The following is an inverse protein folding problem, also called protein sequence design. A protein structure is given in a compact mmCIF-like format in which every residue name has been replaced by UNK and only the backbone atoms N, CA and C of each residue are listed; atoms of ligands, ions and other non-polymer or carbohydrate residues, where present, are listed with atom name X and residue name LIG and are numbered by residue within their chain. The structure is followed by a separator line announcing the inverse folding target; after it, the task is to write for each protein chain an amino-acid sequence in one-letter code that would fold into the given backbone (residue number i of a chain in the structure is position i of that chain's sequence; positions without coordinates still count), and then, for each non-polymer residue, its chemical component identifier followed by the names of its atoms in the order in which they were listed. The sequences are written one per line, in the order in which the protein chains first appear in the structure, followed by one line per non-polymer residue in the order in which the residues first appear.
data_IF_693928832792
#
_entry.id   IF_693928832792
#
_cell.length_a   1.000
_cell.length_b   1.000
_cell.length_c   1.000
_cell.angle_alpha   90.00
_cell.angle_beta   90.00
_cell.angle_gamma   90.00
#
_symmetry.space_group_name_H-M   'P 1'
#
loop_
_entity.id
_entity.type
_entity.pdbx_description
1 polymer ?
#
# COMPACT_ATOMS: atom_id res chain seq x y z
N UNK A 1 -5.12 -14.20 -33.09
CA UNK A 1 -4.17 -14.72 -32.42
C UNK A 1 -4.05 -12.76 -31.77
N UNK A 2 -4.58 -12.94 -30.49
CA UNK A 2 -4.78 -11.68 -29.31
C UNK A 2 -3.02 -11.85 -29.10
N UNK A 3 -2.69 -10.23 -29.57
CA UNK A 3 -1.26 -9.84 -28.96
C UNK A 3 -1.56 -9.68 -27.21
N UNK A 4 -1.00 -10.68 -26.60
CA UNK A 4 -0.91 -10.93 -25.38
C UNK A 4 -0.61 -9.68 -24.89
N UNK A 5 -1.37 -9.19 -24.05
CA UNK A 5 -1.21 -7.69 -23.20
C UNK A 5 0.31 -7.79 -22.72
N UNK A 6 1.27 -6.83 -22.76
CA UNK A 6 2.16 -7.20 -22.02
C UNK A 6 2.24 -6.45 -20.52
N UNK A 7 0.91 -6.42 -20.30
CA UNK A 7 0.69 -5.30 -18.73
C UNK A 7 0.53 -6.30 -17.76
N UNK A 8 1.42 -5.99 -16.69
CA UNK A 8 1.34 -7.18 -15.75
C UNK A 8 0.63 -6.60 -14.68
N UNK A 9 -0.16 -7.20 -13.58
CA UNK A 9 -1.02 -6.78 -12.21
C UNK A 9 0.28 -5.66 -11.59
N UNK A 10 -0.39 -4.85 -10.68
CA UNK A 10 0.07 -4.01 -9.60
C UNK A 10 -0.04 -4.36 -8.91
N UNK A 11 0.83 -4.91 -7.52
CA UNK A 11 1.05 -4.66 -6.11
C UNK A 11 1.73 -3.24 -5.53
N UNK A 12 0.79 -2.36 -4.59
CA UNK A 12 0.81 -1.53 -3.67
C UNK A 12 0.79 -1.61 -2.62
N UNK A 13 2.30 -1.96 -2.00
CA UNK A 13 2.17 -1.64 -0.40
C UNK A 13 2.88 -0.20 0.39
N UNK A 14 2.72 -0.37 1.26
CA UNK A 14 3.50 0.68 2.34
C UNK A 14 2.75 1.53 3.23
N UNK A 15 3.00 2.56 3.76
CA UNK A 15 2.29 2.93 5.12
C UNK A 15 0.55 3.58 5.66
N UNK A 16 0.15 3.38 6.32
CA UNK A 16 -1.42 4.09 5.90
C UNK A 16 -0.88 5.84 6.00
N UNK A 17 -1.83 6.26 5.10
CA UNK A 17 -1.96 8.00 4.59
C UNK A 17 -0.97 7.98 3.97
N UNK A 18 -0.02 7.44 3.14
CA UNK A 18 1.04 7.44 2.02
C UNK A 18 0.79 7.57 0.74
N UNK A 19 -0.49 7.73 0.63
CA UNK A 19 -0.74 8.02 -1.14
C UNK A 19 -1.09 6.86 -1.87
N UNK A 20 -0.92 5.49 -1.37
CA UNK A 20 -1.30 4.14 -1.98
C UNK A 20 -2.94 4.50 -2.79
N UNK A 21 -3.86 4.64 -2.34
CA UNK A 21 -5.28 4.61 -2.94
C UNK A 21 -5.56 5.73 -3.83
N UNK A 22 -4.49 7.06 -3.80
CA UNK A 22 -4.31 7.72 -4.57
C UNK A 22 -3.36 7.20 -6.45
N UNK A 23 -2.17 6.69 -6.00
CA UNK A 23 -1.75 5.46 -6.95
C UNK A 23 -2.52 4.80 -7.41
N UNK A 24 -3.12 3.87 -6.77
CA UNK A 24 -4.19 3.32 -7.32
C UNK A 24 -5.80 3.58 -8.13
N UNK A 25 -6.34 4.57 -7.99
CA UNK A 25 -7.46 5.49 -8.64
C UNK A 25 -6.17 6.05 -9.78
N UNK A 26 -5.34 6.59 -9.66
CA UNK A 26 -5.02 6.87 -11.29
C UNK A 26 -4.35 5.80 -12.06
N UNK A 27 -3.73 4.54 -11.64
CA UNK A 27 -3.64 3.34 -12.50
C UNK A 27 -4.95 3.09 -13.27
N UNK A 28 -5.75 2.93 -12.39
CA UNK A 28 -7.50 2.58 -12.90
C UNK A 28 -7.68 3.42 -14.16
N UNK A 29 -7.85 4.83 -13.66
CA UNK A 29 -7.90 5.69 -14.65
C UNK A 29 -7.46 5.58 -15.94
N UNK A 30 -5.98 5.31 -16.12
CA UNK A 30 -5.13 5.43 -17.25
C UNK A 30 -5.36 4.13 -17.78
N UNK A 31 -5.06 2.94 -17.26
CA UNK A 31 -4.71 1.57 -17.85
C UNK A 31 -5.70 0.64 -17.80
N UNK A 32 -7.18 0.86 -16.92
CA UNK A 32 -8.39 -0.07 -16.85
C UNK A 32 -7.71 -1.20 -16.07
N UNK A 33 -7.53 -0.84 -14.83
CA UNK A 33 -7.10 -1.98 -13.53
C UNK A 33 -8.14 -2.31 -12.83
N UNK A 34 -8.60 -3.20 -12.15
CA UNK A 34 -9.32 -3.57 -11.41
C UNK A 34 -9.18 -3.35 -10.06
N UNK A 35 -9.24 -2.54 -9.19
CA UNK A 35 -8.38 -2.37 -8.32
C UNK A 35 -9.56 -2.94 -7.09
N UNK A 36 -8.60 -3.90 -5.93
CA UNK A 36 -8.45 -4.69 -5.11
C UNK A 36 -7.68 -4.17 -3.73
N UNK A 37 -8.84 -3.25 -3.09
CA UNK A 37 -7.98 -2.76 -1.84
C UNK A 37 -8.24 -3.88 -0.79
N UNK A 38 -7.16 -4.28 -0.23
CA UNK A 38 -7.33 -5.63 0.38
C UNK A 38 -7.54 -5.07 1.82
N UNK A 39 -7.73 -3.79 2.36
CA UNK A 39 -8.37 -3.46 3.84
C UNK A 39 -9.83 -3.64 4.04
N UNK A 40 -10.70 -3.99 3.05
CA UNK A 40 -11.75 -4.24 3.22
C UNK A 40 -11.68 -6.29 3.36
N UNK A 41 -10.88 -7.06 2.79
CA UNK A 41 -10.78 -8.32 3.34
C UNK A 41 -10.20 -8.40 4.75
N UNK A 42 -9.07 -7.68 5.28
CA UNK A 42 -8.74 -7.52 7.08
C UNK A 42 -9.23 -7.11 7.41
N UNK A 43 -10.25 -6.23 7.02
CA UNK A 43 -11.19 -5.51 8.35
C UNK A 43 -12.32 -6.03 8.56
N UNK A 44 -12.93 -6.85 7.41
CA UNK A 44 -13.76 -8.50 7.60
C UNK A 44 -13.32 -9.76 8.38
N UNK A 45 -12.20 -9.94 7.85
CA UNK A 45 -11.57 -11.18 8.94
C UNK A 45 -11.44 -10.40 10.48
N UNK A 46 -10.78 -9.41 10.60
CA UNK A 46 -10.59 -8.63 11.84
C UNK A 46 -11.87 -9.29 12.62
N UNK A 47 -13.24 -8.44 12.44
CA UNK A 47 -14.43 -8.14 12.85
C UNK A 47 -15.35 -9.38 12.94
N UNK A 48 -15.25 -10.78 11.95
CA UNK A 48 -15.86 -11.78 11.71
C UNK A 48 -15.27 -13.33 11.98
N UNK A 49 -14.31 -12.81 11.99
CA UNK A 49 -13.30 -14.07 12.40
C UNK A 49 -12.10 -13.83 12.79
N UNK A 50 -12.07 -13.74 14.64
CA UNK A 50 -11.26 -12.87 15.13
C UNK A 50 -10.15 -14.05 15.64
N UNK A 51 -10.71 -15.78 14.79
CA UNK A 51 -9.54 -16.60 15.21
C UNK A 51 -8.63 -16.59 14.23
N UNK A 52 -9.04 -15.73 13.14
CA UNK A 52 -7.60 -15.85 12.11
C UNK A 52 -6.19 -14.85 12.55
N UNK A 53 -6.45 -14.49 13.84
CA UNK A 53 -5.71 -13.44 14.53
C UNK A 53 -5.04 -12.02 13.34
N UNK A 54 -6.03 -11.92 12.51
CA UNK A 54 -5.29 -11.03 11.44
C UNK A 54 -5.62 -9.22 12.00
N UNK A 55 -4.71 -8.54 12.19
CA UNK A 55 -5.08 -7.01 12.78
C UNK A 55 -5.03 -6.24 11.74
N UNK A 56 -6.13 -5.54 11.86
CA UNK A 56 -6.30 -4.22 10.98
C UNK A 56 -5.74 -3.15 11.46
N UNK A 57 -4.62 -3.29 12.18
CA UNK A 57 -3.52 -2.16 12.91
C UNK A 57 -3.50 -1.37 11.75
N UNK A 58 -3.42 0.31 11.90
CA UNK A 58 -2.98 1.30 10.71
C UNK A 58 -1.16 1.22 11.15
N UNK A 59 -0.94 0.29 11.93
CA UNK A 59 0.71 -0.26 12.28
C UNK A 59 1.08 -1.41 11.86
N UNK A 60 1.58 -1.53 10.93
CA UNK A 60 2.21 -2.95 10.48
C UNK A 60 2.19 -3.56 11.75
N UNK A 61 2.08 -5.12 11.89
CA UNK A 61 2.43 -6.14 13.02
C UNK A 61 2.74 -7.19 12.24
N UNK A 62 2.62 -8.02 13.86
CA UNK A 62 2.74 -9.17 13.65
C UNK A 62 1.76 -10.52 12.45
N UNK A 63 1.04 -9.43 12.12
CA UNK A 63 -0.18 -9.64 11.43
C UNK A 63 0.31 -9.64 9.87
N UNK A 64 1.63 -9.40 9.69
CA UNK A 64 2.22 -9.31 7.89
C UNK A 64 2.17 -10.45 7.24
N UNK A 65 3.14 -11.40 7.88
CA UNK A 65 3.41 -12.83 7.46
C UNK A 65 1.77 -13.23 7.09
N UNK A 66 1.11 -13.39 7.96
CA UNK A 66 -0.34 -14.05 8.20
C UNK A 66 -1.17 -13.00 6.39
N UNK A 67 -0.94 -11.92 6.49
CA UNK A 67 -2.16 -11.54 5.89
C UNK A 67 -1.40 -11.76 3.87
N UNK A 68 0.14 -11.32 4.09
CA UNK A 68 0.59 -11.91 3.03
C UNK A 68 0.39 -13.22 2.53
N UNK A 69 0.42 -14.56 3.18
CA UNK A 69 -0.20 -15.70 3.08
C UNK A 69 -1.69 -15.78 2.47
N UNK A 70 -2.23 -14.94 3.08
CA UNK A 70 -3.95 -14.97 2.79
C UNK A 70 -3.87 -14.23 1.10
N UNK A 71 -2.92 -12.99 0.79
CA UNK A 71 -2.68 -12.17 -0.55
C UNK A 71 -1.90 -13.31 -1.44
N UNK A 72 -1.32 -14.08 -0.99
CA UNK A 72 -1.15 -15.59 -1.81
C UNK A 72 -2.14 -16.25 -2.63
N UNK A 73 -2.95 -16.46 -1.68
CA UNK A 73 -4.25 -17.09 -2.67
C UNK A 73 -4.96 -16.57 -3.58
N UNK A 74 -5.12 -15.02 -2.99
CA UNK A 74 -5.84 -13.61 -4.07
C UNK A 74 -5.14 -13.83 -5.23
N UNK A 75 -3.74 -13.33 -5.16
CA UNK A 75 -2.86 -13.34 -6.26
C UNK A 75 -2.80 -14.52 -7.52
N UNK A 76 -2.67 -15.80 -7.07
CA UNK A 76 -2.39 -17.10 -7.58
C UNK A 76 -3.97 -16.96 -8.40
N UNK A 77 -5.29 -16.17 -7.70
CA UNK A 77 -6.39 -16.36 -8.25
C UNK A 77 -6.32 -15.50 -9.77
N UNK A 78 -6.16 -14.29 -9.54
CA UNK A 78 -5.41 -13.13 -10.27
C UNK A 78 -4.94 -13.64 -11.67
N UNK A 79 -3.66 -14.09 -10.73
CA UNK A 79 -3.14 -14.68 -12.50
C UNK A 79 -3.75 -15.92 -13.67
N UNK A 80 -4.77 -16.04 -12.96
CA UNK A 80 -5.30 -16.91 -13.62
C UNK A 80 -6.35 -16.35 -14.58
N UNK A 81 -6.73 -14.56 -14.05
CA UNK A 81 -7.66 -14.42 -15.00
C UNK A 81 -6.89 -13.78 -16.06
N UNK A 82 -7.98 -13.13 -17.37
CA UNK A 82 -7.35 -12.29 -18.44
C UNK A 82 -8.33 -10.97 -18.05
N UNK A 83 -7.57 -10.58 -16.87
CA UNK A 83 -8.20 -9.21 -15.94
C UNK A 83 -6.43 -8.59 -15.44
N UNK A 84 -6.47 -7.30 -15.28
CA UNK A 84 -5.39 -6.52 -14.96
C UNK A 84 -6.18 -6.14 -13.09
N UNK A 85 -5.29 -6.50 -12.15
CA UNK A 85 -5.45 -5.83 -11.12
C UNK A 85 -4.49 -4.95 -10.53
N UNK A 86 -5.24 -4.35 -9.77
CA UNK A 86 -3.96 -3.62 -8.66
C UNK A 86 -4.52 -3.96 -7.47
N UNK A 87 -3.50 -4.34 -6.85
CA UNK A 87 -3.73 -4.90 -5.09
C UNK A 87 -3.18 -3.76 -4.30
N UNK A 88 -3.99 -2.61 -3.38
CA UNK A 88 -3.01 -2.14 -2.45
C UNK A 88 -3.33 -2.72 -0.86
N UNK A 89 -2.14 -2.71 -0.58
CA UNK A 89 -2.47 -2.70 1.15
C UNK A 89 -1.57 -1.81 2.13
N UNK A 90 -2.05 -1.51 3.36
CA UNK A 90 -1.26 -1.07 4.18
C UNK A 90 -0.76 -1.78 5.30
N UNK A 91 -0.74 -3.78 4.81
CA UNK A 91 -0.65 -4.31 6.56
C UNK A 91 0.38 -5.19 6.13
N UNK A 92 1.21 -5.31 4.93
CA UNK A 92 2.16 -6.46 4.61
C UNK A 92 3.64 -5.65 4.36
N UNK A 93 4.50 -6.17 4.77
CA UNK A 93 6.03 -5.73 4.87
C UNK A 93 6.70 -6.14 3.39
N UNK A 94 7.53 -5.54 2.94
CA UNK A 94 8.36 -6.34 1.45
C UNK A 94 8.92 -7.22 1.22
N UNK A 95 8.84 -8.06 2.58
CA UNK A 95 10.11 -9.23 2.86
C UNK A 95 8.87 -10.56 2.96
N UNK A 96 7.74 -10.30 3.37
CA UNK A 96 6.48 -11.05 3.55
C UNK A 96 5.81 -11.33 2.48
N UNK A 97 5.48 -10.04 1.39
CA UNK A 97 5.06 -10.23 0.03
C UNK A 97 5.28 -10.42 -0.71
N UNK A 98 6.72 -10.55 -0.78
CA UNK A 98 7.37 -10.45 -2.45
C UNK A 98 7.65 -11.88 -2.64
N UNK A 99 8.11 -12.92 -1.58
CA UNK A 99 8.01 -13.96 -1.87
C UNK A 99 6.74 -14.60 -2.90
N UNK A 100 5.71 -13.66 -2.55
CA UNK A 100 4.74 -14.46 -3.26
C UNK A 100 4.05 -14.03 -4.84
N UNK A 101 5.10 -12.93 -5.11
CA UNK A 101 4.55 -12.04 -6.12
C UNK A 101 5.43 -12.74 -7.32
N UNK A 102 4.91 -13.27 -8.42
CA UNK A 102 5.80 -13.56 -9.69
C UNK A 102 5.97 -12.01 -10.29
N UNK A 103 7.33 -11.78 -10.31
CA UNK A 103 8.23 -10.43 -10.94
C UNK A 103 7.64 -10.75 -12.64
N UNK A 104 7.26 -11.61 -13.33
CA UNK A 104 7.38 -11.20 -14.94
C UNK A 104 5.68 -11.19 -14.72
N UNK A 105 4.83 -11.32 -13.88
CA UNK A 105 2.84 -11.04 -13.97
C UNK A 105 2.70 -9.81 -13.14
N UNK A 106 3.63 -9.39 -12.32
CA UNK A 106 3.75 -8.17 -11.33
C UNK A 106 4.78 -7.18 -10.67
N UNK A 107 4.21 -5.73 -11.45
CA UNK A 107 4.84 -5.18 -11.26
C UNK A 107 4.55 -4.73 -10.02
N UNK A 108 5.70 -4.09 -8.86
CA UNK A 108 5.56 -4.24 -7.40
C UNK A 108 6.15 -3.01 -6.94
N UNK A 109 5.27 -1.78 -6.25
CA UNK A 109 5.53 -0.46 -5.70
C UNK A 109 5.20 -0.28 -3.91
N UNK A 110 6.48 0.10 -3.51
CA UNK A 110 6.05 0.89 -1.89
C UNK A 110 6.33 2.25 -1.72
N UNK A 111 5.05 2.48 -1.05
CA UNK A 111 5.12 3.50 -1.28
C UNK A 111 5.22 4.79 0.34
N UNK A 112 5.78 5.37 1.05
CA UNK A 112 6.30 5.42 2.29
C UNK A 112 6.40 7.09 2.31
N UNK A 113 6.74 7.80 3.40
CA UNK A 113 6.82 8.84 4.11
C UNK A 113 8.19 9.10 4.85
N UNK A 114 9.21 8.21 4.72
CA UNK A 114 10.65 7.98 6.08
C UNK A 114 11.11 9.67 6.07
N UNK A 115 11.22 10.61 5.47
CA UNK A 115 11.89 11.65 5.51
C UNK A 115 11.09 13.05 5.96
N UNK A 116 10.03 12.80 6.13
CA UNK A 116 9.04 13.99 6.93
C UNK A 116 8.97 14.04 8.44
N UNK A 117 9.06 15.11 8.75
CA UNK A 117 9.19 15.38 10.32
C UNK A 117 7.42 14.41 10.58
N UNK A 118 7.30 14.35 11.89
CA UNK A 118 5.96 13.97 12.59
C UNK A 118 4.85 15.32 12.87
N UNK A 119 5.52 16.08 12.97
CA UNK A 119 4.75 17.38 12.92
C UNK A 119 4.45 17.97 11.65
N UNK A 120 5.33 17.85 10.54
CA UNK A 120 4.50 18.22 8.68
C UNK A 120 3.22 17.11 8.78
N UNK A 121 3.86 15.57 8.93
CA UNK A 121 2.94 14.73 8.55
C UNK A 121 1.65 15.09 9.22
N UNK A 122 1.84 15.00 10.84
CA UNK A 122 0.68 15.33 11.38
C UNK A 122 -0.40 16.54 10.73
N UNK A 123 0.41 17.55 10.63
CA UNK A 123 -0.26 18.26 10.08
C UNK A 123 -0.92 18.76 8.39
N UNK A 124 -0.51 17.81 7.89
CA UNK A 124 -0.73 17.59 6.36
C UNK A 124 -2.21 16.13 6.58
N UNK A 125 -1.98 15.67 7.59
CA UNK A 125 -3.11 14.55 7.43
C UNK A 125 -4.82 15.28 8.24
N UNK A 126 -4.19 16.35 9.29
CA UNK A 126 -5.02 17.04 9.84
C UNK A 126 -6.25 18.41 9.11
N UNK A 127 -4.88 18.52 7.98
CA UNK A 127 -5.53 19.60 7.09
C UNK A 127 -6.46 19.11 5.78
N UNK A 128 -6.16 17.70 5.65
CA UNK A 128 -6.88 16.81 4.36
C UNK A 128 -7.87 15.43 5.12
N UNK A 129 -7.86 15.93 6.87
CA UNK A 129 -9.20 14.84 7.20
C UNK A 129 -10.32 14.75 6.57
N UNK A 130 -10.95 13.79 6.65
CA UNK A 130 -12.61 13.91 6.16
C UNK A 130 -13.17 13.20 7.27
N UNK A 131 -14.37 13.75 7.46
CA UNK A 131 -15.36 13.57 8.58
C UNK A 131 -15.35 11.99 8.94
N UNK A 132 -15.21 10.88 8.19
CA UNK A 132 -15.50 9.19 8.01
C UNK A 132 -14.14 9.00 8.19
N UNK A 133 -13.01 9.85 8.27
CA UNK A 133 -11.70 9.11 8.36
C UNK A 133 -11.09 8.57 9.62
N UNK A 134 -10.36 7.66 9.78
CA UNK A 134 -10.29 7.04 10.97
C UNK A 134 -9.18 7.70 11.73
N UNK A 135 -8.81 8.84 11.10
CA UNK A 135 -7.46 10.03 12.01
C UNK A 135 -8.06 11.16 12.78
N UNK A 136 -9.70 11.29 11.82
CA UNK A 136 -10.13 12.51 12.20
C UNK A 136 -11.02 12.07 14.07
N UNK A 137 -11.37 10.48 14.66
CA UNK A 137 -11.50 10.29 15.54
C UNK A 137 -10.27 9.95 16.61
N UNK A 138 -8.85 10.53 16.16
CA UNK A 138 -7.93 10.55 17.22
C UNK A 138 -7.65 11.50 17.85
N UNK A 139 -7.17 11.77 19.09
CA UNK A 139 -6.84 12.76 19.53
C UNK A 139 -5.36 13.16 19.38
N UNK A 140 -5.11 14.45 19.04
CA UNK A 140 -3.88 15.15 18.67
C UNK A 140 -2.27 14.18 18.85
N UNK A 141 -2.73 13.69 20.34
CA UNK A 141 -1.42 13.29 20.98
C UNK A 141 -1.29 11.63 20.48
N UNK A 142 -2.67 11.28 20.35
CA UNK A 142 -2.61 9.68 19.99
C UNK A 142 -1.80 9.56 18.38
N UNK A 143 -2.49 10.30 17.75
CA UNK A 143 -2.28 11.21 16.09
C UNK A 143 -0.81 10.93 15.77
N UNK A 144 -0.01 12.03 16.64
CA UNK A 144 1.45 12.06 16.75
C UNK A 144 2.01 11.00 17.22
N UNK A 145 1.23 9.94 17.81
CA UNK A 145 2.27 8.83 18.39
C UNK A 145 2.16 8.08 16.83
N UNK A 146 0.58 7.78 16.52
CA UNK A 146 0.66 7.22 15.40
C UNK A 146 1.44 7.04 14.25
N UNK A 147 1.93 9.03 13.94
CA UNK A 147 2.18 9.04 13.19
C UNK A 147 4.12 9.04 13.04
N UNK A 148 4.50 8.83 14.29
CA UNK A 148 5.84 8.67 14.44
C UNK A 148 6.29 7.04 14.07
N UNK A 149 5.17 6.35 14.19
CA UNK A 149 5.87 4.94 14.27
C UNK A 149 5.40 4.69 12.51
N UNK A 150 4.55 5.00 12.13
CA UNK A 150 4.08 4.99 10.68
C UNK A 150 5.63 5.48 9.62
N UNK A 151 6.65 6.87 10.44
CA UNK A 151 7.45 6.70 9.79
C UNK A 151 8.80 5.98 10.03
N UNK A 152 8.84 5.48 10.96
CA UNK A 152 9.50 4.32 11.44
C UNK A 152 9.35 3.39 10.59
N UNK A 153 7.97 2.91 10.23
CA UNK A 153 7.65 1.93 9.26
C UNK A 153 7.92 1.64 7.85
N UNK A 154 7.63 3.17 7.62
CA UNK A 154 8.33 3.95 6.31
C UNK A 154 9.96 3.45 6.42
N UNK A 155 10.43 3.63 7.26
CA UNK A 155 12.21 3.33 6.65
C UNK A 155 12.10 2.13 6.58
N UNK A 156 12.01 1.36 7.16
CA UNK A 156 11.89 -0.41 7.23
C UNK A 156 11.67 -0.46 5.84
N UNK A 157 10.66 -0.03 5.07
CA UNK A 157 9.80 -0.50 4.24
C UNK A 157 10.97 -0.13 3.15
N UNK A 158 11.56 1.10 3.53
CA UNK A 158 12.49 1.25 2.17
C UNK A 158 13.65 0.70 2.43
N UNK A 159 14.05 0.38 3.44
CA UNK A 159 15.40 -0.29 3.85
C UNK A 159 15.01 -1.54 3.32
N UNK A 160 14.19 -2.00 3.13
CA UNK A 160 13.89 -3.91 2.61
C UNK A 160 13.42 -3.42 1.18
N UNK A 161 12.36 -2.67 0.58
CA UNK A 161 12.68 -2.31 -0.73
C UNK A 161 14.52 -1.96 -1.50
N UNK A 162 14.82 -1.79 -0.60
CA UNK A 162 16.56 -1.66 -1.41
C UNK A 162 17.50 -2.87 -1.35
N UNK A 163 17.23 -3.92 -0.30
CA UNK A 163 17.26 -5.06 -0.47
C UNK A 163 17.03 -6.11 -1.49
N UNK A 164 15.50 -5.53 -1.48
CA UNK A 164 15.13 -6.55 -2.68
C UNK A 164 14.95 -6.45 -4.07
N UNK A 165 15.41 -5.37 -4.22
CA UNK A 165 15.75 -4.58 -5.17
C UNK A 165 13.90 -4.16 -6.06
N UNK A 166 13.72 -3.70 -5.02
CA UNK A 166 12.37 -2.91 -5.24
C UNK A 166 11.49 -1.42 -5.54
N UNK A 167 10.83 -0.82 -6.67
CA UNK A 167 10.73 0.42 -6.29
C UNK A 167 10.10 0.92 -4.61
N UNK A 168 10.97 1.92 -4.53
CA UNK A 168 10.21 3.00 -3.46
C UNK A 168 9.56 4.17 -3.94
N UNK A 169 8.75 4.68 -3.44
CA UNK A 169 7.98 5.70 -4.35
C UNK A 169 8.24 7.16 -2.87
N UNK A 170 9.10 7.55 -2.69
CA UNK A 170 9.20 8.08 -1.36
C UNK A 170 8.51 9.90 -1.15
N UNK A 171 7.25 9.61 -0.73
CA UNK A 171 6.59 10.71 -0.68
C UNK A 171 6.44 12.16 0.66
N UNK A 172 7.51 12.07 1.30
CA UNK A 172 7.75 12.96 2.14
C UNK A 172 8.02 14.46 2.04
N UNK A 173 8.07 14.39 0.85
CA UNK A 173 7.47 16.03 0.00
C UNK A 173 6.41 16.02 0.11
N UNK A 174 5.95 16.69 -1.17
CA UNK A 174 4.52 17.15 -1.74
C UNK A 174 3.90 15.70 -2.37
N UNK A 175 2.85 14.78 -1.60
CA UNK A 175 2.33 13.19 -2.23
C UNK A 175 1.82 13.73 -3.40
N UNK A 176 0.92 14.59 -3.67
CA UNK A 176 0.17 14.70 -4.77
C UNK A 176 1.37 14.87 -6.29
N UNK A 177 2.43 15.87 -6.00
CA UNK A 177 3.65 16.06 -7.19
C UNK A 177 4.27 14.73 -6.88
N UNK A 178 4.74 14.28 -6.18
CA UNK A 178 5.85 13.00 -6.63
C UNK A 178 5.24 11.80 -7.02
N UNK A 179 3.97 11.81 -6.93
CA UNK A 179 2.97 10.66 -7.82
C UNK A 179 2.46 11.65 -9.02
N UNK A 180 2.27 12.42 -9.14
CA UNK A 180 2.18 12.83 -10.72
C UNK A 180 3.24 13.07 -11.66
N UNK A 181 4.34 13.34 -10.97
CA UNK A 181 5.91 13.03 -11.60
C UNK A 181 5.99 11.83 -12.04
N UNK A 182 5.60 10.52 -10.91
CA UNK A 182 5.97 8.92 -11.27
C UNK A 182 5.10 8.91 -12.71
N UNK A 183 3.91 8.93 -12.78
CA UNK A 183 2.77 8.76 -13.99
C UNK A 183 3.79 9.81 -15.25
N UNK A 184 4.16 10.76 -15.11
CA UNK A 184 4.50 11.85 -16.06
C UNK A 184 6.41 11.13 -16.72
N UNK A 185 6.69 10.20 -16.19
CA UNK A 185 8.34 9.83 -16.37
C UNK A 185 8.09 8.46 -16.60
N UNK A 186 7.74 7.54 -15.46
CA UNK A 186 7.27 6.27 -16.12
C UNK A 186 5.87 6.28 -16.71
N UNK A 187 6.49 5.92 -18.21
CA UNK A 187 5.36 5.65 -19.39
C UNK A 187 4.98 4.55 -19.30
N UNK A 188 4.31 3.84 -18.07
CA UNK A 188 3.20 2.82 -18.20
C UNK A 188 2.74 2.58 -18.51
#
# INVERSE_FOLDING_TARGET
MNEGSNYKNVFVGGVARSGKSTFSKRMCNVNKYNHFPLDYVTSSLKNNFPECNISSSVVIGDSSERIALLLSTIVRIMDSKDERFIVDSAHVMPKDIVPYLDRDKWDIYFIGYPNISKFTKFSTIRKYDGKTDWTSRRSDEELLSIVEKLISISKKIQEQCEELDIPFVDTSSDMIEVIDEFFETDVI
#
